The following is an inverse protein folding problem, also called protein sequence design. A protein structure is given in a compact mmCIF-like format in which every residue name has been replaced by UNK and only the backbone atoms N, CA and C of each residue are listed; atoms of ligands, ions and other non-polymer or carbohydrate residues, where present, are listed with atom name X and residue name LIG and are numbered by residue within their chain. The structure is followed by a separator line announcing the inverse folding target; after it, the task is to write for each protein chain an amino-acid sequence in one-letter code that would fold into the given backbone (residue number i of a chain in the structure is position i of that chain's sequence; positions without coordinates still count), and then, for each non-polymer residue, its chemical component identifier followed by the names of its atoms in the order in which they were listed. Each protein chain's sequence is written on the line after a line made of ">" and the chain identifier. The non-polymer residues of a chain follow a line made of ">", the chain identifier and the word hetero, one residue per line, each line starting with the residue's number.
data_IF_981153274921
#
_entry.id   IF_981153274921
#
_cell.length_a   1.000
_cell.length_b   1.000
_cell.length_c   1.000
_cell.angle_alpha   90.00
_cell.angle_beta   90.00
_cell.angle_gamma   90.00
#
_symmetry.space_group_name_H-M   'P 1'
#
loop_
_entity.id
_entity.type
_entity.pdbx_description
1 polymer ?
#
# COMPACT_ATOMS: atom_id res chain seq x y z
N UNK A 1 -6.52 24.78 35.30
CA UNK A 1 -5.72 24.11 33.63
C UNK A 1 -6.54 24.83 32.92
N UNK A 2 -5.05 25.15 32.13
CA UNK A 2 -4.99 27.00 31.22
C UNK A 2 -5.44 26.47 30.01
N UNK A 3 -6.14 27.24 29.12
CA UNK A 3 -6.57 26.91 27.83
C UNK A 3 -5.25 26.54 27.04
N UNK A 4 -3.90 26.88 27.05
CA UNK A 4 -3.05 26.38 26.42
C UNK A 4 -2.90 24.80 26.66
N UNK A 5 -3.49 24.10 27.56
CA UNK A 5 -2.95 22.50 27.48
C UNK A 5 -4.23 21.99 27.38
N UNK A 6 -5.15 22.37 26.99
CA UNK A 6 -6.56 21.82 26.63
C UNK A 6 -6.52 22.00 24.96
N UNK A 7 -5.60 22.88 24.66
CA UNK A 7 -5.44 23.51 22.90
C UNK A 7 -4.34 22.08 22.20
N UNK A 8 -3.51 22.00 23.02
CA UNK A 8 -2.33 20.82 22.90
C UNK A 8 -2.77 19.30 23.24
N UNK A 9 -3.54 19.08 23.61
CA UNK A 9 -4.37 18.18 23.89
C UNK A 9 -5.14 17.15 22.62
N UNK A 10 -6.08 18.32 21.61
CA UNK A 10 -6.62 18.63 20.90
C UNK A 10 -5.29 18.34 19.86
N UNK A 11 -4.90 19.03 19.84
CA UNK A 11 -3.70 19.02 18.44
C UNK A 11 -3.15 17.41 18.43
N UNK A 12 -2.40 17.22 19.71
CA UNK A 12 -1.68 15.84 19.49
C UNK A 12 -3.33 14.61 19.18
N UNK A 13 -4.57 14.57 19.61
CA UNK A 13 -5.64 14.08 19.47
C UNK A 13 -5.70 14.09 17.98
N UNK A 14 -5.79 15.26 16.83
CA UNK A 14 -6.03 15.01 15.74
C UNK A 14 -5.27 14.39 14.99
N UNK A 15 -3.65 14.78 14.93
CA UNK A 15 -2.46 13.80 14.62
C UNK A 15 -2.32 12.46 14.73
N UNK A 16 -3.05 12.07 15.62
CA UNK A 16 -3.43 10.64 15.92
C UNK A 16 -4.39 9.78 15.20
N UNK A 17 -5.39 10.91 14.83
CA UNK A 17 -6.88 9.67 14.34
C UNK A 17 -6.20 10.23 12.54
N UNK A 18 -5.42 11.13 12.46
CA UNK A 18 -5.26 11.44 10.93
C UNK A 18 -3.98 10.00 10.48
N UNK A 19 -3.12 9.80 11.57
CA UNK A 19 -2.35 8.59 10.98
C UNK A 19 -2.95 7.00 11.64
N UNK A 20 -3.69 7.01 12.43
CA UNK A 20 -4.60 5.91 12.45
C UNK A 20 -5.06 5.36 11.21
N UNK A 21 -6.16 6.34 10.71
CA UNK A 21 -6.47 6.09 9.27
C UNK A 21 -5.78 6.07 8.29
N UNK A 22 -5.02 7.01 8.08
CA UNK A 22 -3.76 6.21 6.98
C UNK A 22 -2.90 4.91 7.39
N UNK A 23 -2.62 4.21 8.29
CA UNK A 23 -1.91 2.93 8.83
C UNK A 23 -3.51 2.03 8.47
N UNK A 24 -4.54 2.11 8.62
CA UNK A 24 -5.59 1.37 8.05
C UNK A 24 -5.88 1.70 6.98
N UNK A 25 -5.77 2.22 6.01
CA UNK A 25 -5.45 2.17 4.48
C UNK A 25 -4.52 1.64 3.74
N UNK A 26 -3.09 1.60 4.70
CA UNK A 26 -1.97 0.80 4.21
C UNK A 26 -1.81 -0.55 4.50
N UNK A 27 -2.79 -0.92 5.70
CA UNK A 27 -2.50 -2.17 6.39
C UNK A 27 -3.91 -3.04 4.88
N UNK A 28 -4.87 -2.23 4.62
CA UNK A 28 -5.95 -2.48 4.04
C UNK A 28 -5.49 -2.72 2.55
N UNK A 29 -4.61 -2.09 1.81
CA UNK A 29 -3.85 -2.32 0.61
C UNK A 29 -2.71 -3.53 0.77
N UNK A 30 -1.98 -3.60 1.51
CA UNK A 30 -1.14 -4.74 2.20
C UNK A 30 -2.11 -6.46 1.90
N UNK A 31 -3.17 -6.29 3.18
CA UNK A 31 -3.94 -7.61 3.13
C UNK A 31 -4.27 -7.71 1.45
N UNK A 32 -5.58 -6.70 0.71
CA UNK A 32 -6.17 -6.92 -0.58
C UNK A 32 -4.79 -7.40 -1.34
N UNK A 33 -3.81 -6.62 -1.69
CA UNK A 33 -2.52 -7.39 -2.32
C UNK A 33 -2.07 -8.54 -2.33
N UNK A 34 -1.99 -9.02 -0.56
CA UNK A 34 -1.37 -10.52 -0.96
C UNK A 34 -2.90 -11.26 -1.05
N UNK A 35 -3.95 -11.04 -1.26
CA UNK A 35 -5.16 -11.68 -1.53
C UNK A 35 -5.07 -12.14 -2.62
N UNK A 36 -5.31 -11.02 -3.58
CA UNK A 36 -4.73 -10.68 -4.98
C UNK A 36 -3.88 -11.65 -5.28
N UNK A 37 -2.39 -11.45 -4.87
CA UNK A 37 -1.85 -12.14 -5.11
C UNK A 37 -1.85 -13.61 -5.47
N UNK A 38 -2.42 -14.40 -4.14
CA UNK A 38 -2.46 -15.53 -3.86
C UNK A 38 -3.69 -15.99 -4.56
N UNK A 39 -5.05 -15.42 -5.17
CA UNK A 39 -5.81 -16.01 -5.95
C UNK A 39 -5.55 -15.99 -7.04
N UNK A 40 -4.41 -14.96 -7.35
CA UNK A 40 -4.16 -14.66 -9.39
C UNK A 40 -3.34 -15.62 -9.20
N UNK A 41 -2.14 -16.48 -8.71
CA UNK A 41 -1.36 -17.60 -8.41
C UNK A 41 -1.64 -19.39 -8.31
N UNK A 42 -3.17 -19.35 -7.66
CA UNK A 42 -3.74 -20.51 -6.95
C UNK A 42 -5.26 -20.28 -7.90
N UNK A 43 -5.83 -19.54 -8.43
CA UNK A 43 -6.82 -20.08 -9.05
C UNK A 43 -7.00 -19.27 -10.62
N UNK A 44 -7.81 -19.75 -11.08
CA UNK A 44 -8.25 -18.61 -12.65
C UNK A 44 -8.79 -17.37 -12.29
N UNK A 45 -9.16 -16.71 -10.95
CA UNK A 45 -10.15 -15.87 -10.72
C UNK A 45 -9.59 -14.65 -11.74
N UNK A 46 -8.18 -14.66 -12.17
CA UNK A 46 -8.03 -13.13 -12.54
C UNK A 46 -8.24 -13.25 -14.03
N UNK A 47 -8.38 -14.37 -14.75
CA UNK A 47 -8.83 -15.51 -16.37
C UNK A 47 -9.99 -15.40 -15.89
N UNK A 48 -10.61 -15.00 -15.09
CA UNK A 48 -12.66 -15.41 -15.50
C UNK A 48 -12.33 -13.95 -15.45
N UNK A 49 -11.78 -13.04 -15.25
CA UNK A 49 -12.21 -11.42 -15.13
C UNK A 49 -11.72 -10.80 -16.46
N UNK A 50 -10.92 -11.43 -17.63
CA UNK A 50 -10.15 -11.34 -18.90
C UNK A 50 -8.74 -10.75 -18.29
N UNK A 51 -8.11 -11.18 -16.99
CA UNK A 51 -6.65 -10.44 -16.89
C UNK A 51 -5.92 -12.18 -17.24
N UNK A 52 -5.38 -12.25 -18.18
CA UNK A 52 -4.50 -13.21 -18.32
C UNK A 52 -3.30 -13.80 -17.77
N UNK A 53 -3.02 -13.34 -16.58
CA UNK A 53 -1.86 -12.85 -15.77
C UNK A 53 -1.59 -13.41 -14.47
N UNK A 54 -0.77 -14.43 -14.26
CA UNK A 54 -0.46 -14.46 -12.44
C UNK A 54 -0.30 -13.34 -11.70
N UNK A 55 -1.06 -13.99 -10.67
CA UNK A 55 -1.04 -12.92 -9.12
C UNK A 55 0.38 -11.76 -9.70
N UNK A 56 1.56 -12.26 -9.06
CA UNK A 56 2.27 -11.44 -9.30
C UNK A 56 2.22 -10.95 -10.27
N UNK A 57 2.04 -10.82 -11.58
CA UNK A 57 2.16 -10.23 -12.78
C UNK A 57 1.19 -9.15 -12.40
N UNK A 58 0.33 -9.64 -11.98
CA UNK A 58 -1.06 -8.44 -11.61
C UNK A 58 -0.97 -7.57 -10.71
N UNK A 59 -0.14 -7.94 -9.73
CA UNK A 59 0.81 -6.46 -8.59
C UNK A 59 1.37 -5.96 -9.64
N UNK A 60 2.28 -6.12 -10.44
CA UNK A 60 3.37 -5.45 -11.45
C UNK A 60 3.13 -4.72 -12.25
N UNK A 61 2.10 -5.13 -12.96
CA UNK A 61 1.67 -4.75 -14.58
C UNK A 61 -0.09 -3.56 -13.51
N UNK A 62 -0.69 -3.55 -12.59
CA UNK A 62 -2.19 -3.35 -12.52
C UNK A 62 -1.86 -2.76 -10.79
N UNK A 63 -1.86 -3.55 -9.94
CA UNK A 63 -1.99 -2.72 -8.39
C UNK A 63 -0.88 -1.70 -8.16
N UNK A 64 0.13 -2.10 -8.35
CA UNK A 64 1.59 -1.32 -7.69
C UNK A 64 2.66 -1.38 -8.68
N UNK A 65 2.21 -0.77 -10.12
CA UNK A 65 2.65 -0.63 -11.36
C UNK A 65 3.80 0.91 -10.87
N UNK A 66 3.58 2.02 -10.20
CA UNK A 66 4.38 2.61 -9.78
C UNK A 66 5.47 2.62 -8.81
N UNK A 67 5.11 1.55 -8.36
CA UNK A 67 6.56 1.26 -6.50
C UNK A 67 6.97 0.42 -7.65
N UNK A 68 6.67 -0.50 -8.44
CA UNK A 68 7.34 -1.62 -9.25
C UNK A 68 8.36 -0.94 -10.04
N UNK A 69 7.34 0.18 -10.86
CA UNK A 69 8.75 0.80 -12.08
C UNK A 69 10.08 1.63 -11.29
N UNK A 70 9.68 2.17 -9.85
CA UNK A 70 10.67 2.38 -9.11
C UNK A 70 11.88 1.55 -8.69
N UNK A 71 11.13 0.22 -8.52
CA UNK A 71 12.16 -0.80 -7.57
C UNK A 71 12.59 -1.66 -9.00
N UNK A 72 12.19 -1.32 -9.90
CA UNK A 72 12.50 -2.51 -11.48
C UNK A 72 14.22 -2.28 -11.36
N UNK A 73 14.90 -1.38 -10.90
CA UNK A 73 16.34 -1.47 -11.14
C UNK A 73 17.04 -2.27 -9.99
N UNK A 74 15.96 -2.32 -9.00
CA UNK A 74 16.39 -3.49 -7.39
C UNK A 74 15.88 -4.80 -7.89
N UNK A 75 15.28 -4.53 -8.42
CA UNK A 75 14.08 -6.01 -8.91
C UNK A 75 14.33 -6.64 -9.86
N UNK A 76 15.59 -5.88 -11.01
CA UNK A 76 16.06 -6.31 -12.04
C UNK A 76 16.64 -7.88 -11.86
N UNK A 77 16.31 -8.54 -13.21
CA UNK A 77 16.67 -9.96 -13.41
C UNK A 77 16.18 -11.16 -12.25
N UNK A 78 15.23 -10.68 -11.49
CA UNK A 78 14.92 -11.92 -10.66
C UNK A 78 14.25 -12.56 -11.75
N UNK A 79 14.68 -13.56 -12.74
CA UNK A 79 13.93 -14.26 -13.71
C UNK A 79 14.03 -16.02 -13.93
N UNK A 80 15.00 -15.98 -12.99
CA UNK A 80 14.88 -17.75 -12.79
C UNK A 80 14.45 -18.55 -11.37
N UNK A 81 13.89 -18.18 -10.35
CA UNK A 81 13.94 -18.73 -8.90
C UNK A 81 12.40 -18.36 -8.51
N UNK A 82 11.20 -19.04 -8.47
CA UNK A 82 9.78 -18.73 -7.77
C UNK A 82 10.17 -18.29 -6.58
N UNK A 83 10.82 -18.39 -5.69
CA UNK A 83 11.18 -17.90 -4.49
C UNK A 83 11.58 -16.42 -4.32
N UNK A 84 12.34 -16.09 -5.30
CA UNK A 84 13.10 -14.79 -5.16
C UNK A 84 11.72 -14.00 -5.97
N UNK A 85 11.07 -14.51 -6.80
CA UNK A 85 10.20 -13.90 -7.26
C UNK A 85 9.08 -13.77 -6.09
N UNK A 86 8.82 -14.22 -5.59
CA UNK A 86 7.70 -14.28 -4.14
C UNK A 86 8.45 -12.95 -2.91
N UNK A 87 9.37 -13.24 -2.80
CA UNK A 87 10.44 -12.17 -2.46
C UNK A 87 10.39 -10.35 -2.31
N UNK A 88 10.61 -10.94 -4.10
CA UNK A 88 10.71 -9.73 -4.79
C UNK A 88 9.18 -8.79 -4.60
N UNK A 89 8.03 -9.76 -5.07
CA UNK A 89 6.90 -8.90 -5.25
C UNK A 89 6.31 -8.32 -4.12
N UNK A 90 6.97 -9.45 -2.53
CA UNK A 90 6.46 -9.02 -1.68
C UNK A 90 7.28 -7.67 -0.63
N UNK A 91 8.30 -7.39 -1.83
CA UNK A 91 8.82 -6.15 -1.21
C UNK A 91 8.17 -5.19 -1.77
N UNK A 92 7.92 -5.36 -2.93
CA UNK A 92 6.53 -4.11 -4.05
C UNK A 92 5.39 -3.56 -3.14
N UNK A 93 4.84 -5.00 -3.03
CA UNK A 93 3.71 -4.82 -1.65
C UNK A 93 3.61 -4.17 -0.59
N UNK A 94 5.15 -3.94 0.04
CA UNK A 94 5.52 -3.41 1.29
C UNK A 94 5.50 -2.21 1.20
N UNK A 95 6.75 -1.98 0.05
CA UNK A 95 7.20 -0.72 -0.33
C UNK A 95 5.74 -0.07 -0.93
N UNK A 96 4.45 -0.45 -1.65
CA UNK A 96 3.48 0.39 -2.26
C UNK A 96 2.89 0.40 -0.62
N UNK A 97 2.72 -0.02 0.09
CA UNK A 97 1.82 0.09 1.62
C UNK A 97 2.28 1.00 2.31
N UNK A 98 3.66 1.10 2.35
CA UNK A 98 3.99 2.11 3.12
C UNK A 98 3.94 3.39 2.32
N UNK A 99 4.07 3.72 1.33
CA UNK A 99 3.74 4.45 0.10
C UNK A 99 2.44 4.96 0.17
N UNK A 100 1.42 4.49 -0.07
CA UNK A 100 0.02 4.61 0.03
C UNK A 100 -0.78 5.24 1.53
N UNK A 101 0.01 4.33 2.36
CA UNK A 101 -0.38 4.74 4.03
C UNK A 101 0.39 6.46 3.79
N UNK A 102 1.38 6.60 3.87
CA UNK A 102 2.26 7.92 3.89
C UNK A 102 1.64 8.97 2.97
N UNK A 103 1.05 8.77 1.50
CA UNK A 103 0.43 9.60 0.86
C UNK A 103 -1.18 10.10 1.37
N UNK A 104 -1.38 8.60 1.90
CA UNK A 104 -2.72 8.96 2.40
C UNK A 104 -3.18 9.85 3.71
N UNK A 105 -1.88 9.64 4.81
CA UNK A 105 -1.76 10.76 5.78
C UNK A 105 -1.34 12.13 5.20
N UNK A 106 -0.75 12.03 4.38
CA UNK A 106 -0.46 13.65 3.50
C UNK A 106 -1.94 14.08 3.31
N UNK A 107 -2.76 13.78 2.86
CA UNK A 107 -4.25 14.07 1.97
C UNK A 107 -5.27 14.14 3.15
N UNK A 108 -5.43 12.99 4.12
CA UNK A 108 -5.99 13.54 5.17
C UNK A 108 -5.62 14.81 6.13
N UNK A 109 -4.82 14.90 6.34
CA UNK A 109 -3.59 16.50 6.90
C UNK A 109 -4.03 17.13 6.33
N UNK A 110 -3.90 17.38 4.97
CA UNK A 110 -4.26 18.55 4.09
C UNK A 110 -5.93 18.78 4.32
N UNK A 111 -6.35 18.11 4.26
CA UNK A 111 -8.13 18.06 4.00
C UNK A 111 -8.52 18.86 5.42
N UNK A 112 -8.04 18.18 6.62
CA UNK A 112 -8.14 18.62 8.26
C UNK A 112 -7.26 20.33 8.30
N UNK A 113 -6.43 20.78 7.33
CA UNK A 113 -6.29 22.07 7.48
C UNK A 113 -6.56 23.07 6.12
N UNK A 114 -7.08 22.51 5.13
CA UNK A 114 -7.84 23.51 4.54
C UNK A 114 -9.60 23.15 5.06
N UNK A 115 -10.17 22.64 5.52
CA UNK A 115 -12.03 22.64 6.10
C UNK A 115 -11.79 21.94 7.84
N UNK A 116 -11.17 23.18 8.05
CA UNK A 116 -11.43 23.13 9.78
C UNK A 116 -12.50 22.46 10.57
#
# INVERSE_FOLDING_TARGET
>A
MTIRSVQRRHKENRYSRQAIAADAIALTHFVFANIALILGETTELLAAIDIQHGGIRFIYDYLDAPVYRLLQGFVGDVRADGIYMLIAVELVIIASSILYGFISYLILRLIAAVFP
#
